data_IF_190623381070
#
_entry.id   IF_190623381070
#
_cell.length_a   1.000
_cell.length_b   1.000
_cell.length_c   1.000
_cell.angle_alpha   90.00
_cell.angle_beta   90.00
_cell.angle_gamma   90.00
#
_symmetry.space_group_name_H-M   'P 1'
#
loop_
_entity.id
_entity.type
_entity.pdbx_description
1 polymer ?
#
# COMPACT_ATOMS: atom_id res chain seq x y z
N UNK A 1 0.05 -12.33 -6.11
CA UNK A 1 -0.15 -10.90 -4.54
C UNK A 1 -1.51 -11.29 -3.79
N UNK A 2 -2.43 -11.46 -3.94
CA UNK A 2 -3.84 -11.05 -3.52
C UNK A 2 -3.79 -12.89 -3.10
N UNK A 3 -3.43 -13.98 -3.79
CA UNK A 3 -3.40 -15.06 -2.69
C UNK A 3 -2.23 -14.98 -1.38
N UNK A 4 -1.56 -14.86 -1.72
CA UNK A 4 -0.33 -14.36 -0.21
C UNK A 4 -1.30 -12.92 0.98
N UNK A 5 -1.78 -12.52 0.45
CA UNK A 5 -2.44 -11.32 0.81
C UNK A 5 -3.85 -12.22 2.06
N UNK A 6 -4.57 -13.25 1.06
CA UNK A 6 -5.27 -14.44 1.73
C UNK A 6 -4.47 -15.49 2.86
N UNK A 7 -3.62 -15.75 2.63
CA UNK A 7 -3.03 -16.80 3.09
C UNK A 7 -2.47 -15.64 4.64
N UNK A 8 -2.08 -14.31 4.67
CA UNK A 8 -1.38 -13.99 5.42
C UNK A 8 -2.75 -13.18 6.38
N UNK A 9 -3.61 -13.01 5.90
CA UNK A 9 -5.00 -13.24 6.85
C UNK A 9 -5.61 -14.59 7.36
N UNK A 10 -5.72 -15.57 6.33
CA UNK A 10 -6.48 -16.41 6.89
C UNK A 10 -5.64 -17.51 8.09
N UNK A 11 -4.82 -17.52 6.75
CA UNK A 11 -4.05 -18.86 7.44
C UNK A 11 -2.51 -18.41 8.40
N UNK A 12 -2.33 -17.48 8.14
CA UNK A 12 -0.86 -16.77 9.08
C UNK A 12 -1.40 -15.77 10.35
N UNK A 13 -2.60 -15.33 10.20
CA UNK A 13 -3.56 -14.29 11.04
C UNK A 13 -2.35 -13.43 10.88
N UNK A 14 -1.66 -12.81 10.60
CA UNK A 14 -0.96 -11.45 10.54
C UNK A 14 -1.25 -10.47 10.01
N UNK A 15 -2.87 -10.35 9.00
CA UNK A 15 -2.88 -9.12 8.93
C UNK A 15 -3.78 -8.35 9.91
N UNK A 16 -4.81 -7.00 9.71
CA UNK A 16 -5.37 -6.19 10.43
C UNK A 16 -6.75 -5.45 9.44
N UNK A 17 -7.72 -5.36 10.20
CA UNK A 17 -8.95 -4.85 9.52
C UNK A 17 -9.01 -3.41 8.53
N UNK A 18 -7.40 -2.64 9.14
CA UNK A 18 -7.16 -1.90 8.42
C UNK A 18 -6.21 -1.81 6.95
N UNK A 19 -5.46 -3.10 7.12
CA UNK A 19 -4.51 -3.60 6.05
C UNK A 19 -5.83 -4.09 4.87
N UNK A 20 -6.82 -5.36 5.11
CA UNK A 20 -7.58 -5.44 4.46
C UNK A 20 -8.41 -4.78 3.85
N UNK A 21 -9.20 -3.81 4.43
CA UNK A 21 -9.56 -2.66 3.76
C UNK A 21 -9.13 -1.87 2.79
N UNK A 22 -7.57 -1.55 2.83
CA UNK A 22 -6.84 -0.77 1.95
C UNK A 22 -6.42 -1.85 0.94
N UNK A 23 -6.58 -3.34 1.30
CA UNK A 23 -6.42 -3.91 -0.07
C UNK A 23 -7.32 -4.14 -0.73
N UNK A 24 -8.69 -4.21 -0.60
CA UNK A 24 -9.27 -4.35 -1.07
C UNK A 24 -9.97 -2.61 -2.27
N UNK A 25 -9.51 -1.30 -1.33
CA UNK A 25 -9.79 -0.44 -1.80
C UNK A 25 -8.41 -0.53 -2.97
N UNK A 26 -7.46 -0.72 -2.74
CA UNK A 26 -6.32 -0.70 -4.34
C UNK A 26 -6.90 -1.66 -5.12
N UNK A 27 -7.71 -2.41 -5.06
CA UNK A 27 -8.11 -3.28 -6.16
C UNK A 27 -9.06 -3.24 -6.55
N UNK A 28 -9.91 -2.64 -6.10
CA UNK A 28 -11.31 -2.12 -6.67
C UNK A 28 -10.48 -0.34 -7.36
N UNK A 29 -9.70 0.11 -7.08
CA UNK A 29 -8.92 1.74 -7.75
C UNK A 29 -8.44 0.51 -9.24
N UNK A 30 -8.36 -0.37 -9.17
CA UNK A 30 -7.29 -0.87 -10.63
C UNK A 30 -5.91 -1.12 -10.22
N UNK A 31 -5.74 -1.91 -8.79
CA UNK A 31 -4.41 -2.89 -8.75
C UNK A 31 -4.80 -3.80 -9.63
N UNK A 32 -3.93 -4.66 -9.60
CA UNK A 32 -3.89 -6.21 -10.57
C UNK A 32 -3.50 -6.83 -9.08
N UNK A 33 -2.98 -6.68 -8.10
CA UNK A 33 -3.11 -7.37 -7.36
C UNK A 33 -2.24 -6.56 -5.81
N UNK A 34 -2.75 -6.74 -4.56
CA UNK A 34 -2.70 -5.71 -3.60
C UNK A 34 -2.05 -6.70 -2.35
N UNK A 35 -1.38 -6.66 -1.35
CA UNK A 35 -1.27 -7.43 -0.06
C UNK A 35 -0.37 -6.60 1.03
N UNK A 36 -0.37 -6.92 1.98
CA UNK A 36 0.18 -6.23 3.23
C UNK A 36 1.37 -6.55 3.09
N UNK A 37 2.45 -5.66 3.31
CA UNK A 37 3.92 -5.95 3.31
C UNK A 37 4.70 -5.52 4.64
N UNK A 38 5.95 -6.40 4.68
CA UNK A 38 6.37 -6.26 6.24
C UNK A 38 6.27 -7.36 7.03
N UNK A 39 5.82 -6.97 8.56
CA UNK A 39 5.17 -7.99 9.15
C UNK A 39 4.27 -8.46 9.52
N UNK A 40 3.19 -7.46 8.95
CA UNK A 40 1.62 -7.24 9.34
C UNK A 40 0.81 -6.80 10.64
N UNK A 41 0.01 -7.01 10.89
CA UNK A 41 -0.53 -6.52 11.79
C UNK A 41 -0.66 -4.84 12.02
N UNK A 42 -0.74 -4.28 11.00
CA UNK A 42 -0.45 -2.85 10.20
C UNK A 42 0.59 -2.78 9.64
N UNK A 43 1.23 -1.24 9.12
CA UNK A 43 2.02 -0.85 8.35
C UNK A 43 1.97 -1.08 7.16
N UNK A 44 1.70 -1.52 6.02
CA UNK A 44 1.82 -0.65 4.46
C UNK A 44 1.54 -1.82 4.11
N UNK A 45 1.04 -1.62 2.82
CA UNK A 45 0.27 -3.02 1.64
C UNK A 45 1.50 -2.55 0.36
N UNK A 46 1.40 -3.44 -0.35
CA UNK A 46 1.81 -3.23 -1.68
C UNK A 46 1.30 -3.13 -2.62
N UNK A 47 1.05 -2.70 -3.72
CA UNK A 47 -0.35 -2.72 -5.10
C UNK A 47 0.37 -2.45 -6.24
N UNK A 48 0.32 -3.77 -7.32
CA UNK A 48 0.87 -3.29 -9.14
C UNK A 48 -0.17 -2.83 -9.25
N UNK A 49 0.21 -2.05 -9.81
CA UNK A 49 -0.35 -1.11 -10.36
C UNK A 49 -0.73 -0.59 -11.84
N UNK A 50 -1.06 -1.06 -13.04
CA UNK A 50 -1.00 -0.71 -14.46
C UNK A 50 -0.50 0.88 -14.43
N UNK A 51 0.75 1.46 -15.46
CA UNK A 51 1.23 2.64 -15.58
C UNK A 51 -0.16 3.71 -15.92
N UNK A 52 -1.25 2.97 -16.79
CA UNK A 52 -2.07 4.21 -17.23
C UNK A 52 -3.34 4.16 -16.64
N UNK A 53 -3.49 3.88 -15.38
CA UNK A 53 -4.79 3.72 -14.04
C UNK A 53 -3.69 4.51 -13.43
N UNK A 54 -2.24 5.16 -12.92
CA UNK A 54 -1.60 4.97 -11.70
C UNK A 54 -2.52 6.56 -11.58
N UNK A 55 -2.92 7.67 -11.96
CA UNK A 55 -3.50 8.87 -11.62
C UNK A 55 -4.92 8.74 -10.93
N UNK A 56 -5.68 7.55 -11.60
CA UNK A 56 -6.65 7.48 -11.36
C UNK A 56 -6.91 6.88 -9.79
N UNK A 57 -5.80 5.76 -9.38
CA UNK A 57 -6.00 4.68 -8.78
C UNK A 57 -5.33 5.55 -7.19
N UNK A 58 -4.43 6.64 -7.58
CA UNK A 58 -4.06 7.59 -6.39
C UNK A 58 -5.05 8.38 -5.94
N UNK A 59 -5.46 8.84 -6.65
CA UNK A 59 -6.61 9.73 -6.67
C UNK A 59 -8.13 8.81 -6.07
N UNK A 60 -8.42 7.56 -6.08
CA UNK A 60 -9.57 6.58 -5.93
C UNK A 60 -8.87 6.14 -4.40
N UNK A 61 -7.74 6.17 -3.80
CA UNK A 61 -7.35 5.63 -2.78
C UNK A 61 -7.32 6.82 -1.63
N UNK A 62 -6.81 7.87 -2.53
CA UNK A 62 -7.29 8.73 -1.27
C UNK A 62 -8.48 9.18 -0.72
N UNK A 63 -9.23 9.20 -1.46
CA UNK A 63 -10.85 9.63 -1.13
C UNK A 63 -11.40 8.51 -0.49
N UNK A 64 -10.70 6.91 -0.94
CA UNK A 64 -11.94 6.04 -0.36
C UNK A 64 -11.11 6.01 1.28
N UNK A 65 -9.76 6.17 1.29
CA UNK A 65 -9.22 5.39 2.51
C UNK A 65 -8.36 5.92 3.41
N UNK A 66 -8.14 7.20 2.76
CA UNK A 66 -7.35 8.31 3.98
C UNK A 66 -7.64 9.81 4.21
N UNK A 67 -9.19 10.02 3.22
CA UNK A 67 -9.84 11.43 3.43
C UNK A 67 -11.31 10.77 4.18
N UNK A 68 -11.35 9.53 4.65
CA UNK A 68 -12.39 9.42 5.36
C UNK A 68 -12.35 9.42 6.85
N UNK A 69 -10.95 9.36 7.31
CA UNK A 69 -10.95 9.67 8.61
C UNK A 69 -9.42 10.90 8.77
N UNK A 70 -10.00 11.82 9.79
CA UNK A 70 -9.00 13.15 9.90
C UNK A 70 -7.69 12.95 10.58
N UNK A 71 -7.21 11.53 10.85
CA UNK A 71 -6.11 11.51 11.31
C UNK A 71 -5.14 10.63 9.87
N UNK A 72 -6.08 10.05 9.20
CA UNK A 72 -5.29 9.37 7.92
C UNK A 72 -4.99 10.65 6.91
N UNK A 73 -6.04 11.67 6.45
CA UNK A 73 -5.84 12.56 5.99
C UNK A 73 -4.88 13.46 6.02
N UNK A 74 -4.13 13.50 7.47
CA UNK A 74 -3.05 14.10 7.92
C UNK A 74 -2.21 13.93 7.42
N UNK A 75 -1.98 12.35 7.25
CA UNK A 75 -0.83 11.75 6.99
C UNK A 75 -0.93 11.14 5.42
N UNK A 76 -1.75 11.69 4.33
CA UNK A 76 -1.88 11.37 3.30
C UNK A 76 -0.56 11.48 2.48
N UNK A 77 0.33 12.73 2.40
CA UNK A 77 0.69 12.74 1.47
C UNK A 77 2.29 12.13 1.60
N UNK A 78 2.58 11.67 2.86
CA UNK A 78 3.73 10.65 3.10
C UNK A 78 3.19 8.95 3.29
N UNK A 79 1.61 9.00 3.48
CA UNK A 79 1.87 7.13 3.45
C UNK A 79 0.80 6.73 2.25
N UNK A 80 0.95 7.51 0.68
CA UNK A 80 0.55 6.97 -0.65
C UNK A 80 1.51 7.59 -1.39
N UNK A 81 2.24 6.40 -1.67
CA UNK A 81 3.24 6.97 -3.14
C UNK A 81 3.76 5.72 -3.68
N UNK A 82 4.06 6.23 -5.00
CA UNK A 82 4.77 5.13 -6.20
C UNK A 82 6.17 5.05 -6.02
N UNK A 83 7.13 4.31 -6.12
CA UNK A 83 8.34 3.49 -6.04
C UNK A 83 8.79 3.03 -7.01
N UNK A 84 10.25 2.97 -6.93
CA UNK A 84 10.95 2.22 -7.76
C UNK A 84 12.46 1.41 -6.92
N UNK A 85 13.04 0.27 -7.40
CA UNK A 85 13.99 -0.10 -6.91
C UNK A 85 15.18 0.89 -6.66
N UNK A 86 15.53 1.10 -5.26
CA UNK A 86 16.41 1.83 -4.83
C UNK A 86 17.89 0.88 -4.79
N UNK A 87 18.99 1.47 -4.64
CA UNK A 87 20.18 1.19 -4.08
C UNK A 87 20.13 1.05 -2.76
N UNK A 88 21.31 0.06 -2.14
CA UNK A 88 21.62 -0.65 -1.04
C UNK A 88 22.17 0.73 -0.49
N UNK A 89 22.95 0.41 0.54
CA UNK A 89 23.72 1.25 1.76
C UNK A 89 24.87 1.45 1.10
N UNK A 90 25.21 3.26 1.22
CA UNK A 90 26.59 2.95 0.67
C UNK A 90 26.96 4.11 1.80
N UNK A 91 28.34 4.65 1.41
CA UNK A 91 29.06 5.43 1.96
C UNK A 91 29.35 6.77 1.26
N UNK A 92 28.93 7.70 1.45
CA UNK A 92 29.14 9.30 0.98
C UNK A 92 30.37 9.68 1.24
N UNK A 93 31.65 10.01 0.40
CA UNK A 93 32.59 11.05 1.03
C UNK A 93 32.31 11.93 0.19
N UNK A 94 32.93 13.61 1.18
CA UNK A 94 32.77 15.15 0.82
C UNK A 94 34.58 14.21 -0.22
N UNK A 95 34.83 14.76 -1.08
CA UNK A 95 36.22 15.25 -1.74
C UNK A 95 36.55 16.87 -1.53
#
# INVERSE_FOLDING_TARGET
MNQSHVSCRDMYECSCPELDQLVDICLQSGAVGSRLTGAGWGGCTVSMVPNDKLDSFLSNVRESYYKTDARRAALETQSLFVTKPGGGAAVLLEV
#
